data_IF_103386268699
#
_entry.id   IF_103386268699
#
_cell.length_a   1.000
_cell.length_b   1.000
_cell.length_c   1.000
_cell.angle_alpha   90.00
_cell.angle_beta   90.00
_cell.angle_gamma   90.00
#
_symmetry.space_group_name_H-M   'P 1'
#
loop_
_entity.id
_entity.type
_entity.pdbx_description
1 polymer ?
#
# COMPACT_ATOMS: atom_id res chain seq x y z
N UNK A 1 24.29 -0.88 -3.01
CA UNK A 1 25.19 0.77 -2.40
C UNK A 1 24.17 1.12 -0.98
N UNK A 2 24.54 2.17 -0.43
CA UNK A 2 23.37 2.66 1.01
C UNK A 2 22.12 3.24 0.59
N UNK A 3 21.52 3.90 -0.97
CA UNK A 3 20.73 3.80 -1.49
C UNK A 3 20.13 2.11 -1.76
N UNK A 4 20.09 0.97 -1.71
CA UNK A 4 19.78 0.31 -2.35
C UNK A 4 18.98 -0.57 -0.89
N UNK A 5 19.83 -0.20 -0.08
CA UNK A 5 19.39 -0.29 1.39
C UNK A 5 18.28 0.45 1.87
N UNK A 6 18.27 1.78 1.38
CA UNK A 6 17.15 2.92 1.82
C UNK A 6 15.78 2.66 1.14
N UNK A 7 15.82 2.01 -0.44
CA UNK A 7 15.15 1.04 -0.99
C UNK A 7 14.59 -0.58 -0.49
N UNK A 8 15.14 -0.82 0.18
CA UNK A 8 14.93 -2.25 0.66
C UNK A 8 14.24 -2.29 2.38
N UNK A 9 13.64 -0.82 2.70
CA UNK A 9 13.04 -0.64 3.29
C UNK A 9 11.65 0.22 3.46
N UNK A 10 11.21 0.49 2.27
CA UNK A 10 9.91 1.47 1.99
C UNK A 10 9.02 0.89 1.63
N UNK A 11 7.69 0.72 1.95
CA UNK A 11 6.32 0.24 1.90
C UNK A 11 6.28 1.00 0.07
N UNK A 12 5.81 -0.22 -0.89
CA UNK A 12 5.44 0.53 -2.26
C UNK A 12 4.18 1.11 -2.27
N UNK A 13 3.14 0.92 -1.31
CA UNK A 13 1.64 1.79 -1.25
C UNK A 13 1.63 2.76 -0.65
N UNK A 14 2.42 3.52 -0.22
CA UNK A 14 2.62 4.71 0.38
C UNK A 14 3.68 5.24 0.74
N UNK A 15 3.94 6.97 1.13
CA UNK A 15 5.57 7.89 1.37
C UNK A 15 5.85 7.49 2.82
N UNK A 16 4.83 6.32 3.57
CA UNK A 16 5.62 6.57 5.18
C UNK A 16 6.51 5.70 5.37
N UNK A 17 7.65 5.81 6.19
CA UNK A 17 9.08 5.58 6.27
C UNK A 17 9.33 4.08 7.74
N UNK A 18 7.31 4.62 8.51
CA UNK A 18 7.55 3.96 9.61
C UNK A 18 5.94 2.40 10.00
N UNK A 19 6.60 1.45 10.35
CA UNK A 19 5.56 0.48 10.63
C UNK A 19 6.27 -1.01 10.22
N UNK A 20 5.28 -1.89 10.33
CA UNK A 20 5.59 -2.82 10.10
C UNK A 20 5.47 -3.52 8.75
N UNK A 21 6.41 -4.05 8.18
CA UNK A 21 6.90 -4.27 6.77
C UNK A 21 6.98 -5.65 6.37
N UNK A 22 5.68 -6.39 5.50
CA UNK A 22 6.10 -7.41 4.88
C UNK A 22 6.97 -7.18 3.74
N UNK A 23 7.81 -8.87 2.94
CA UNK A 23 7.72 -8.44 1.95
C UNK A 23 7.92 -8.93 1.14
N UNK A 24 7.38 -8.96 -0.54
CA UNK A 24 7.05 -9.62 -1.25
C UNK A 24 7.70 -10.37 -1.53
N UNK A 25 7.28 -11.72 -1.45
CA UNK A 25 8.31 -13.26 -1.99
C UNK A 25 8.12 -12.82 -3.18
N UNK A 26 7.40 -12.97 -4.17
CA UNK A 26 7.76 -13.59 -5.72
C UNK A 26 7.13 -12.68 -6.53
N UNK A 27 7.50 -12.71 -7.66
CA UNK A 27 7.15 -11.93 -9.08
C UNK A 27 8.22 -10.71 -9.32
N UNK A 28 7.46 -9.96 -10.62
CA UNK A 28 8.14 -8.58 -10.42
C UNK A 28 8.38 -7.71 -9.37
N UNK A 29 8.20 -7.60 -8.23
CA UNK A 29 8.13 -7.00 -7.48
C UNK A 29 8.79 -7.99 -6.15
N UNK A 30 9.39 -9.14 -5.61
CA UNK A 30 9.93 -10.02 -5.32
C UNK A 30 10.90 -9.46 -4.88
N UNK A 31 11.19 -9.06 -3.54
CA UNK A 31 12.31 -8.34 -2.76
C UNK A 31 11.77 -7.38 -2.09
N UNK A 32 10.70 -6.61 -2.94
CA UNK A 32 10.12 -4.88 -2.30
C UNK A 32 9.48 -5.21 -1.05
N UNK A 33 8.71 -4.27 0.04
CA UNK A 33 8.19 -4.29 0.75
C UNK A 33 7.23 -3.44 1.00
N UNK A 34 5.53 -4.14 1.46
CA UNK A 34 4.80 -3.60 2.05
C UNK A 34 4.41 -3.29 3.60
N UNK A 35 3.73 -2.20 3.60
CA UNK A 35 3.12 -2.36 5.29
C UNK A 35 2.12 -3.58 5.46
N UNK A 36 2.35 -4.28 6.20
CA UNK A 36 0.76 -5.08 6.57
C UNK A 36 0.17 -4.12 6.73
N UNK A 37 -0.31 -3.15 7.71
CA UNK A 37 -1.54 -2.39 7.44
C UNK A 37 -1.49 -1.64 6.14
N UNK A 38 -0.79 -1.59 5.17
CA UNK A 38 -1.36 -1.14 3.43
C UNK A 38 -1.83 -2.57 2.98
N UNK A 39 -1.00 -3.68 3.16
CA UNK A 39 -1.90 -4.87 2.40
C UNK A 39 -2.74 -5.13 3.03
N UNK A 40 -3.64 -4.93 4.17
CA UNK A 40 -4.69 -5.69 4.65
C UNK A 40 -6.00 -4.83 3.93
N UNK A 41 -5.68 -3.31 3.90
CA UNK A 41 -6.67 -2.35 3.27
C UNK A 41 -6.93 -2.14 1.96
N UNK A 42 -5.43 -2.56 0.67
CA UNK A 42 -5.29 -2.64 -0.41
C UNK A 42 -5.93 -4.04 -0.92
N UNK A 43 -6.90 -4.20 -1.53
CA UNK A 43 -7.53 -5.79 -2.22
C UNK A 43 -6.87 -6.42 -3.06
N UNK A 44 -5.87 -5.56 -3.62
CA UNK A 44 -4.95 -6.63 -4.60
C UNK A 44 -4.29 -7.22 -3.68
N UNK A 45 -3.78 -6.82 -2.83
CA UNK A 45 -2.39 -7.63 -1.60
C UNK A 45 -2.90 -8.89 -1.12
N UNK A 46 -2.20 -9.84 -0.70
CA UNK A 46 -2.84 -10.75 -0.06
C UNK A 46 -1.65 -10.95 0.99
N UNK A 47 -1.79 -11.24 2.38
CA UNK A 47 -1.01 -11.87 3.28
C UNK A 47 -0.74 -13.21 3.50
N UNK A 48 0.16 -13.66 3.23
CA UNK A 48 0.12 -14.93 3.02
C UNK A 48 0.84 -15.75 4.57
N UNK A 49 0.64 -16.50 5.09
CA UNK A 49 0.90 -17.31 6.62
C UNK A 49 2.46 -17.87 5.96
N UNK A 50 3.35 -17.68 7.43
CA UNK A 50 4.54 -18.14 7.25
C UNK A 50 5.42 -17.88 8.67
N UNK A 51 6.84 -18.07 8.89
CA UNK A 51 7.29 -17.63 9.59
C UNK A 51 7.53 -15.88 10.28
N UNK A 52 7.08 -15.21 9.38
CA UNK A 52 7.26 -13.78 9.29
C UNK A 52 6.09 -13.15 8.77
N UNK A 53 4.96 -13.81 8.06
CA UNK A 53 4.24 -13.85 7.20
C UNK A 53 4.82 -12.80 5.42
N UNK A 54 3.94 -12.59 4.45
CA UNK A 54 4.75 -12.40 3.25
C UNK A 54 3.75 -11.91 2.42
N UNK A 55 3.67 -10.96 1.46
CA UNK A 55 2.79 -10.73 0.55
C UNK A 55 3.06 -11.12 -0.61
N UNK A 56 1.76 -11.78 -0.96
CA UNK A 56 1.58 -12.70 -2.74
C UNK A 56 0.96 -11.69 -3.08
N UNK A 57 1.30 -11.27 -4.44
CA UNK A 57 1.05 -10.09 -5.55
C UNK A 57 1.04 -11.30 -6.76
N UNK A 58 -0.21 -11.62 -7.52
CA UNK A 58 -0.01 -12.37 -8.44
C UNK A 58 -0.31 -10.67 -9.54
N UNK A 59 -0.07 -11.67 -11.44
CA UNK A 59 -0.10 -10.54 -12.50
C UNK A 59 -1.57 -9.69 -12.48
N UNK A 60 -2.51 -10.33 -12.11
CA UNK A 60 -3.45 -9.56 -12.46
C UNK A 60 -3.73 -8.13 -11.39
N UNK A 61 -3.10 -8.96 -9.80
CA UNK A 61 -3.54 -7.99 -8.98
C UNK A 61 -2.69 -6.56 -9.24
N UNK A 62 -1.35 -7.10 -9.50
CA UNK A 62 -0.46 -5.98 -10.27
C UNK A 62 -1.03 -4.95 -11.08
N UNK A 63 -1.72 -5.49 -12.27
CA UNK A 63 -2.52 -4.23 -13.05
C UNK A 63 -3.72 -3.66 -12.16
N UNK A 64 -4.26 -4.08 -11.34
CA UNK A 64 -4.96 -3.06 -10.57
C UNK A 64 -4.60 -2.22 -9.35
N UNK A 65 -3.88 -2.94 -9.08
CA UNK A 65 -2.79 -2.05 -8.04
C UNK A 65 -2.40 -0.95 -8.72
N UNK A 66 -2.00 -0.96 -9.80
CA UNK A 66 -1.02 0.44 -10.74
C UNK A 66 -2.16 1.57 -11.21
N UNK A 67 -3.77 1.11 -11.24
CA UNK A 67 -4.85 1.94 -11.14
C UNK A 67 -4.77 2.73 -10.13
N UNK A 68 -4.76 2.16 -8.98
CA UNK A 68 -4.63 3.04 -7.61
C UNK A 68 -3.54 4.04 -7.55
N UNK A 69 -2.43 4.02 -8.71
CA UNK A 69 -1.22 4.98 -8.13
C UNK A 69 -1.35 6.36 -9.12
N UNK A 70 -2.67 6.01 -9.80
CA UNK A 70 -2.85 7.13 -10.90
C UNK A 70 -3.52 8.59 -9.83
N UNK A 71 -4.58 8.19 -8.72
CA UNK A 71 -5.08 9.38 -7.92
C UNK A 71 -3.98 10.10 -7.18
N UNK A 72 -4.11 11.31 -6.57
CA UNK A 72 -3.57 11.56 -5.69
C UNK A 72 -4.07 11.29 -4.07
N UNK A 73 -3.50 11.79 -3.45
CA UNK A 73 -3.77 11.35 -1.79
C UNK A 73 -3.99 12.84 -1.33
N UNK A 74 -5.47 13.11 -0.53
CA UNK A 74 -6.06 14.38 -0.27
C UNK A 74 -5.37 14.79 1.22
N UNK A 75 -4.62 13.95 1.66
CA UNK A 75 -3.77 14.84 2.96
C UNK A 75 -2.36 14.75 2.51
N UNK A 76 -1.21 14.35 1.61
CA UNK A 76 -0.04 14.36 1.70
C UNK A 76 0.02 14.99 0.48
N UNK A 77 -1.05 15.17 -0.42
CA UNK A 77 -1.05 15.44 -2.01
C UNK A 77 0.03 15.57 -3.19
N UNK A 78 0.67 14.16 -2.58
CA UNK A 78 1.78 13.36 -3.26
C UNK A 78 1.09 12.58 -4.50
N UNK A 79 1.08 12.81 -5.43
CA UNK A 79 0.76 12.49 -6.80
C UNK A 79 1.38 11.51 -7.13
N UNK A 80 0.89 10.05 -7.64
CA UNK A 80 1.70 9.00 -8.23
C UNK A 80 2.81 8.28 -7.34
N UNK A 81 2.48 7.69 -6.21
CA UNK A 81 3.26 7.55 -4.98
C UNK A 81 2.15 6.43 -4.15
N UNK A 82 2.40 5.02 -4.24
CA UNK A 82 1.74 4.28 -4.18
C UNK A 82 0.29 4.26 -4.61
N UNK A 83 -0.75 3.22 -3.32
CA UNK A 83 -1.73 3.07 -3.86
C UNK A 83 -2.85 3.80 -3.12
N UNK A 84 -4.06 4.44 -3.74
CA UNK A 84 -5.05 5.43 -3.35
C UNK A 84 -6.08 4.47 -3.16
N UNK A 85 -6.88 5.00 -1.92
CA UNK A 85 -8.19 4.05 -2.16
C UNK A 85 -9.04 5.68 -1.97
N UNK A 86 -10.53 4.94 -2.67
CA UNK A 86 -11.55 6.44 -2.62
C UNK A 86 -12.05 5.96 -1.15
N UNK A 87 -12.36 7.04 -0.72
CA UNK A 87 -13.84 6.99 0.44
C UNK A 87 -15.23 6.18 -0.15
N UNK A 88 -15.61 5.18 0.55
CA UNK A 88 -16.25 4.68 0.27
C UNK A 88 -18.31 5.54 0.49
N UNK A 89 -18.14 6.88 0.87
CA UNK A 89 -19.31 7.14 0.91
C UNK A 89 -19.51 7.92 -0.31
N UNK A 90 -20.97 7.82 -0.74
CA UNK A 90 -21.62 7.94 -2.01
C UNK A 90 -21.67 9.76 -1.93
N UNK A 91 -20.57 10.41 -3.34
CA UNK A 91 -20.59 11.21 -4.13
C UNK A 91 -19.05 11.48 -3.28
N UNK A 92 -18.55 11.09 -2.87
CA UNK A 92 -17.21 11.57 -2.13
C UNK A 92 -16.03 10.69 -2.98
N UNK A 93 -15.25 12.17 -3.73
CA UNK A 93 -14.29 11.17 -4.61
C UNK A 93 -13.02 11.71 -4.16
N UNK A 94 -12.45 11.92 -2.42
CA UNK A 94 -11.38 11.90 -2.00
C UNK A 94 -11.02 10.68 -1.92
N UNK A 95 -9.56 10.46 -1.90
CA UNK A 95 -8.37 9.52 -2.12
C UNK A 95 -7.42 9.59 -0.82
N UNK A 96 -7.11 8.43 -0.43
CA UNK A 96 -6.46 8.38 0.64
C UNK A 96 -5.43 7.17 0.84
N UNK A 97 -4.02 7.87 1.22
CA UNK A 97 -3.17 6.13 1.63
C UNK A 97 -3.48 5.80 3.06
N UNK A 98 -3.33 4.35 3.15
CA UNK A 98 -4.07 3.87 4.52
C UNK A 98 -3.55 4.89 5.66
N UNK A 99 -2.20 4.89 5.77
CA UNK A 99 -1.25 5.89 6.82
C UNK A 99 -1.60 7.11 7.13
N UNK A 100 -2.55 7.86 5.52
CA UNK A 100 -2.65 9.29 5.86
C UNK A 100 -4.05 9.26 6.65
N UNK A 101 -4.91 8.33 5.99
CA UNK A 101 -6.32 8.27 6.58
C UNK A 101 -6.25 8.20 8.02
N UNK A 102 -5.38 7.25 8.60
CA UNK A 102 -5.26 6.79 9.99
C UNK A 102 -4.93 7.75 10.83
N UNK A 103 -3.76 8.67 9.98
CA UNK A 103 -3.06 9.94 11.00
C UNK A 103 -4.71 11.11 10.96
N UNK A 104 -5.30 10.87 9.71
CA UNK A 104 -6.32 11.75 9.88
C UNK A 104 -7.57 11.45 11.25
N UNK A 105 -7.31 10.01 11.84
CA UNK A 105 -8.72 9.36 12.45
C UNK A 105 -9.86 9.02 11.73
N UNK A 106 -9.86 8.73 10.67
CA UNK A 106 -10.62 8.48 9.66
C UNK A 106 -11.38 6.81 10.14
N UNK A 107 -12.47 6.87 9.89
CA UNK A 107 -12.77 4.86 10.01
C UNK A 107 -12.20 4.79 8.63
N UNK A 108 -11.37 2.86 8.98
CA UNK A 108 -11.43 2.25 8.05
C UNK A 108 -12.14 1.09 8.66
N UNK A 109 -13.11 0.76 7.96
CA UNK A 109 -14.75 -0.18 8.14
C UNK A 109 -14.09 -1.80 7.33
N UNK A 110 -13.98 -2.96 7.46
CA UNK A 110 -13.81 -3.74 6.74
C UNK A 110 -15.61 -3.75 6.46
N UNK A 111 -16.15 -3.44 5.19
CA UNK A 111 -17.58 -4.04 4.93
C UNK A 111 -17.71 -5.28 4.68
#
# INVERSE_FOLDING_TARGET
GPEEQKRERQCLLCPRRTGALLRIKDGKFGGYWIHAACAWWIPECSIQEGRYGYISLDAASMRNLQQRFKAACDVCHLPNIGAVLQCSTEDCYRGFHIPCARAMNYGLDLV
#
